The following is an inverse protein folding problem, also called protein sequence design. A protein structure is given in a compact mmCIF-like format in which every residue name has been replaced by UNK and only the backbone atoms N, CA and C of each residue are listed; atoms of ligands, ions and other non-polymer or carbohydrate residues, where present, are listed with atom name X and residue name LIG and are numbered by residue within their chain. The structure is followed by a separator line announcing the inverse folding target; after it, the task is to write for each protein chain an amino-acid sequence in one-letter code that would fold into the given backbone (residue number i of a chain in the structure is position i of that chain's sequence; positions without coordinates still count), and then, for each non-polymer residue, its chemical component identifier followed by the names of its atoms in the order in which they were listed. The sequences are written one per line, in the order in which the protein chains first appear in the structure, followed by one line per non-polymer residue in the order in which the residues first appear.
data_IF_561024655167
#
_entry.id   IF_561024655167
#
_cell.length_a   1.000
_cell.length_b   1.000
_cell.length_c   1.000
_cell.angle_alpha   90.00
_cell.angle_beta   90.00
_cell.angle_gamma   90.00
#
_symmetry.space_group_name_H-M   'P 1'
#
loop_
_entity.id
_entity.type
_entity.pdbx_description
1 polymer ?
#
# COMPACT_ATOMS: atom_id res chain seq x y z
N UNK A 1 -0.14 -22.13 -1.80
CA UNK A 1 1.76 -20.84 -2.21
C UNK A 1 1.30 -19.89 -1.56
N UNK A 2 2.56 -19.85 -0.92
CA UNK A 2 3.03 -18.45 -0.17
C UNK A 2 3.59 -17.81 -1.44
N UNK A 3 2.58 -16.30 -1.28
CA UNK A 3 2.61 -15.88 -1.93
C UNK A 3 3.94 -14.27 -1.62
N UNK A 4 5.01 -14.29 -3.33
CA UNK A 4 6.00 -14.10 -2.98
C UNK A 4 5.99 -12.64 -3.61
N UNK A 5 7.02 -11.78 -2.55
CA UNK A 5 6.92 -10.37 -2.84
C UNK A 5 7.13 -9.78 -4.07
N UNK A 6 6.47 -8.84 -4.37
CA UNK A 6 6.56 -8.40 -5.78
C UNK A 6 7.80 -7.04 -6.36
N UNK A 7 8.06 -6.36 -7.29
CA UNK A 7 8.63 -5.46 -7.43
C UNK A 7 10.38 -5.47 -7.73
N UNK A 8 11.45 -4.55 -6.88
CA UNK A 8 12.76 -4.85 -7.27
C UNK A 8 13.18 -5.70 -6.73
N UNK A 9 13.41 -6.73 -6.27
CA UNK A 9 13.87 -7.44 -5.16
C UNK A 9 15.62 -7.86 -5.32
N UNK A 10 15.85 -7.48 -6.32
CA UNK A 10 17.74 -7.15 -6.80
C UNK A 10 18.15 -6.87 -5.16
N UNK A 11 19.64 -7.58 -5.00
CA UNK A 11 20.31 -6.87 -3.64
C UNK A 11 19.47 -7.20 -2.45
N UNK A 12 18.66 -8.06 -2.35
CA UNK A 12 17.75 -8.11 -1.56
C UNK A 12 17.92 -9.61 -0.85
N UNK A 13 18.88 -9.72 0.79
CA UNK A 13 19.16 -11.07 0.96
C UNK A 13 17.81 -12.32 1.48
N UNK A 14 17.95 -13.13 1.11
CA UNK A 14 17.32 -14.22 1.33
C UNK A 14 16.67 -14.37 2.78
N UNK A 15 17.09 -13.84 3.92
CA UNK A 15 16.45 -13.59 5.24
C UNK A 15 15.52 -12.86 5.27
N UNK A 16 15.63 -11.31 4.56
CA UNK A 16 14.58 -10.53 4.73
C UNK A 16 13.72 -10.36 3.24
N UNK A 17 13.98 -11.53 2.52
CA UNK A 17 13.01 -12.00 1.48
C UNK A 17 12.14 -13.13 2.28
N UNK A 18 12.40 -13.51 3.05
CA UNK A 18 11.51 -14.70 4.01
C UNK A 18 10.60 -13.40 4.93
N UNK A 19 11.39 -12.46 5.67
CA UNK A 19 10.66 -11.32 6.53
C UNK A 19 9.82 -10.51 5.51
N UNK A 20 9.97 -10.52 4.48
CA UNK A 20 9.23 -9.63 3.68
C UNK A 20 7.64 -10.43 3.00
N UNK A 21 7.63 -12.03 3.39
CA UNK A 21 6.77 -12.81 2.83
C UNK A 21 6.02 -13.13 4.16
N UNK A 22 6.27 -12.95 5.48
CA UNK A 22 5.49 -12.82 6.63
C UNK A 22 4.95 -11.84 6.79
N UNK A 23 4.64 -10.60 6.45
CA UNK A 23 4.07 -9.87 5.94
C UNK A 23 2.41 -10.26 5.51
N UNK A 24 2.59 -11.14 5.06
CA UNK A 24 1.16 -11.67 4.12
C UNK A 24 0.29 -12.21 5.37
N UNK A 25 0.76 -12.47 6.29
CA UNK A 25 0.58 -13.43 7.24
C UNK A 25 -0.20 -12.39 7.85
N UNK A 26 -0.06 -11.31 7.55
CA UNK A 26 -0.86 -10.30 8.95
C UNK A 26 -2.46 -10.40 8.29
N UNK A 27 -2.90 -9.89 9.49
CA UNK A 27 -4.30 -9.91 9.37
C UNK A 27 -4.74 -8.62 9.72
N UNK A 28 -5.65 -7.65 8.99
CA UNK A 28 -6.26 -6.32 10.14
C UNK A 28 -7.68 -6.44 10.32
N UNK A 29 -8.07 -5.95 11.71
CA UNK A 29 -9.52 -6.30 12.06
C UNK A 29 -9.89 -5.16 10.81
N UNK A 30 -11.29 -5.52 10.88
CA UNK A 30 -12.55 -4.38 9.90
C UNK A 30 -12.36 -3.12 10.70
N UNK A 31 -12.01 -2.86 11.80
CA UNK A 31 -12.33 -1.55 12.84
C UNK A 31 -11.38 -0.98 12.89
N UNK A 32 -9.98 -1.42 11.95
CA UNK A 32 -8.74 -0.48 12.02
C UNK A 32 -8.27 -0.24 10.63
N UNK A 33 -7.47 0.65 10.72
CA UNK A 33 -6.91 1.23 9.37
C UNK A 33 -5.67 0.44 9.14
N UNK A 34 -4.88 0.41 10.39
CA UNK A 34 -3.66 -0.69 10.06
C UNK A 34 -3.12 -0.99 11.52
N UNK A 35 -2.72 -2.16 11.75
CA UNK A 35 -2.22 -2.72 13.25
C UNK A 35 -1.04 -1.85 13.36
N UNK A 36 -0.69 -1.10 14.85
CA UNK A 36 0.42 -1.51 14.93
C UNK A 36 1.81 -1.67 14.78
N UNK A 37 1.46 -3.26 15.16
CA UNK A 37 2.16 -4.15 14.43
C UNK A 37 2.96 -4.53 13.10
N UNK A 38 1.93 -4.42 12.04
CA UNK A 38 2.16 -4.51 10.76
C UNK A 38 2.80 -3.11 10.04
N UNK A 39 2.30 -1.80 10.77
CA UNK A 39 3.59 -1.07 10.54
C UNK A 39 4.97 -0.22 10.89
N UNK A 40 4.97 -1.59 12.32
CA UNK A 40 6.02 -1.31 12.64
C UNK A 40 6.99 -2.69 11.95
N UNK A 41 6.79 -3.16 11.60
CA UNK A 41 6.89 -4.58 11.10
C UNK A 41 7.76 -3.65 9.60
N UNK A 42 6.67 -3.19 8.47
CA UNK A 42 6.72 -2.57 7.67
C UNK A 42 7.59 -1.53 7.41
N UNK A 43 7.94 -0.43 8.64
CA UNK A 43 9.03 0.49 8.60
C UNK A 43 10.36 -0.15 8.95
N UNK A 44 9.81 -1.12 9.79
CA UNK A 44 11.55 -1.77 9.91
C UNK A 44 12.58 -2.41 9.05
N UNK A 45 11.27 -3.45 8.09
CA UNK A 45 11.67 -4.47 6.96
C UNK A 45 11.98 -2.75 5.95
N UNK A 46 11.53 -1.85 5.39
CA UNK A 46 11.75 -0.70 4.76
C UNK A 46 13.21 0.11 5.26
N UNK A 47 13.39 0.13 6.30
CA UNK A 47 14.60 0.92 7.21
C UNK A 47 15.68 0.18 6.55
N UNK A 48 15.75 -0.65 6.98
CA UNK A 48 16.84 -2.30 7.07
C UNK A 48 17.08 -1.84 5.76
N UNK A 49 16.21 -2.08 4.42
CA UNK A 49 16.70 -2.25 3.20
C UNK A 49 16.91 -0.56 2.30
N UNK A 50 16.59 0.52 3.55
CA UNK A 50 16.51 1.68 2.54
C UNK A 50 15.94 1.59 1.22
N UNK A 51 14.27 1.25 1.14
CA UNK A 51 13.85 1.28 -0.27
C UNK A 51 12.61 1.29 0.80
N UNK A 52 11.67 2.09 -0.42
CA UNK A 52 10.06 1.61 -0.29
C UNK A 52 9.49 0.22 -0.12
N UNK A 53 8.47 0.28 0.44
CA UNK A 53 7.87 -0.99 0.29
C UNK A 53 6.42 -0.64 0.67
N UNK A 54 5.22 -1.50 0.10
CA UNK A 54 3.98 -1.47 0.03
C UNK A 54 2.95 -2.67 0.11
N UNK A 55 2.29 -2.78 1.06
CA UNK A 55 1.11 -3.53 1.02
C UNK A 55 -0.10 -3.03 0.65
N UNK A 56 -0.93 -4.20 0.25
CA UNK A 56 -2.27 -3.94 -0.65
C UNK A 56 -3.14 -5.12 0.65
N UNK A 57 -3.81 -4.05 1.32
CA UNK A 57 -5.11 -4.85 1.71
C UNK A 57 -6.25 -4.85 1.37
N UNK A 58 -7.31 -6.15 1.61
CA UNK A 58 -8.50 -5.92 0.75
C UNK A 58 -9.47 -5.95 1.86
N UNK A 59 -10.68 -5.56 2.11
CA UNK A 59 -11.36 -5.54 3.18
C UNK A 59 -12.31 -5.89 4.29
N UNK A 60 -11.65 -7.55 3.77
CA UNK A 60 -11.60 -8.28 4.55
C UNK A 60 -10.37 -8.61 5.52
N UNK A 61 -9.43 -8.07 5.31
CA UNK A 61 -8.53 -7.29 5.98
C UNK A 61 -7.02 -8.45 5.65
N UNK A 62 -7.12 -9.03 5.04
CA UNK A 62 -5.82 -9.98 4.07
C UNK A 62 -4.76 -8.71 3.50
N UNK A 63 -3.91 -9.20 3.71
CA UNK A 63 -2.80 -8.63 2.95
C UNK A 63 -2.40 -9.42 1.76
N UNK A 64 -2.36 -8.65 0.39
CA UNK A 64 -3.24 -9.15 -0.75
C UNK A 64 -1.87 -8.98 -1.91
N UNK A 65 -1.67 -8.06 -1.49
CA UNK A 65 -0.13 -7.76 -1.89
C UNK A 65 1.07 -6.90 -0.95
N UNK A 66 2.70 -7.44 -1.55
CA UNK A 66 3.84 -6.76 -1.03
C UNK A 66 4.70 -6.58 -1.86
N UNK A 67 4.83 -4.98 -2.21
CA UNK A 67 6.11 -4.97 -3.37
C UNK A 67 7.05 -4.28 -2.64
N UNK A 68 8.24 -4.21 -3.33
CA UNK A 68 9.13 -3.36 -2.95
C UNK A 68 9.93 -2.38 -4.14
N UNK A 69 9.70 -1.02 -3.39
CA UNK A 69 10.31 0.09 -4.60
C UNK A 69 8.99 0.45 -5.32
N UNK A 70 9.34 1.94 -5.81
CA UNK A 70 8.51 2.49 -6.20
C UNK A 70 7.96 1.83 -7.68
N UNK A 71 7.90 0.75 -7.69
CA UNK A 71 7.01 -0.03 -9.02
C UNK A 71 5.42 -0.19 -8.82
N UNK A 72 5.04 1.18 -9.26
CA UNK A 72 3.30 1.02 -9.42
C UNK A 72 3.07 -0.11 -10.46
N UNK A 73 3.82 -1.59 -10.78
CA UNK A 73 3.26 -2.44 -11.41
C UNK A 73 2.88 -3.53 -10.36
N UNK A 74 1.55 -3.12 -10.14
CA UNK A 74 1.28 -4.40 -8.45
C UNK A 74 0.07 -5.01 -9.98
N UNK A 75 0.73 -6.13 -9.94
CA UNK A 75 -0.20 -7.18 -10.87
C UNK A 75 -1.32 -7.73 -10.15
N UNK A 76 -2.25 -6.43 -9.96
CA UNK A 76 -3.53 -7.09 -8.90
C UNK A 76 -3.98 -7.96 -9.63
N UNK A 77 -3.85 -9.29 -8.70
CA UNK A 77 -5.08 -10.68 -9.22
C UNK A 77 -6.22 -10.19 -8.98
N UNK A 78 -6.85 -9.98 -10.48
CA UNK A 78 -8.38 -9.82 -10.56
C UNK A 78 -8.87 -9.55 -9.88
N UNK A 79 -9.14 -8.16 -9.21
CA UNK A 79 -10.02 -7.45 -8.91
C UNK A 79 -11.20 -7.21 -10.01
N UNK A 80 -12.47 -7.98 -9.54
CA UNK A 80 -13.39 -7.90 -10.65
C UNK A 80 -13.48 -6.98 -11.72
N UNK A 81 -13.36 -7.29 -12.63
CA UNK A 81 -13.71 -6.04 -13.79
C UNK A 81 -15.46 -5.70 -13.37
N UNK A 82 -14.99 -4.67 -12.64
CA UNK A 82 -16.08 -4.15 -11.85
C UNK A 82 -17.37 -3.70 -13.29
N UNK A 83 -18.17 -4.32 -14.07
CA UNK A 83 -19.05 -3.92 -14.74
C UNK A 83 -19.83 -2.77 -14.40
N UNK A 84 -19.30 -1.53 -14.07
CA UNK A 84 -19.84 -0.56 -13.60
C UNK A 84 -18.43 0.67 -13.29
N UNK A 85 -18.01 1.08 -13.70
CA UNK A 85 -16.57 2.18 -14.21
C UNK A 85 -16.72 3.08 -12.63
N UNK A 86 -17.93 3.00 -11.98
CA UNK A 86 -17.72 4.26 -10.87
C UNK A 86 -17.55 3.30 -9.50
N UNK A 87 -16.97 1.86 -9.46
CA UNK A 87 -16.97 1.34 -8.21
C UNK A 87 -15.17 1.07 -8.30
N UNK A 88 -14.95 1.56 -6.71
CA UNK A 88 -13.78 1.44 -6.10
C UNK A 88 -13.59 -0.26 -6.13
N UNK A 89 -12.46 -0.60 -6.13
CA UNK A 89 -11.49 -1.83 -6.11
C UNK A 89 -11.83 -3.02 -5.14
N UNK A 90 -11.65 -2.15 -4.24
CA UNK A 90 -11.72 -3.19 -2.66
C UNK A 90 -10.62 -3.19 -2.12
N UNK A 91 -9.56 -2.66 -1.77
CA UNK A 91 -8.17 -2.52 -1.86
C UNK A 91 -7.65 -1.51 -1.02
N UNK A 92 -7.06 -1.38 0.15
CA UNK A 92 -6.34 0.11 0.57
C UNK A 92 -4.59 0.15 0.07
N UNK A 93 -4.08 0.62 -0.18
CA UNK A 93 -2.38 0.58 -0.29
C UNK A 93 -2.24 1.34 1.42
N UNK A 94 -0.87 0.71 1.30
CA UNK A 94 0.01 1.52 2.56
C UNK A 94 1.35 1.30 2.50
N UNK A 95 2.09 2.41 1.69
CA UNK A 95 3.53 2.08 1.63
C UNK A 95 4.50 3.36 2.36
N UNK A 96 5.81 2.75 2.76
CA UNK A 96 7.00 3.94 3.22
C UNK A 96 6.91 4.99 2.47
N UNK A 97 7.57 5.81 3.06
CA UNK A 97 8.59 6.64 2.60
C UNK A 97 9.86 6.80 3.48
N UNK A 98 11.34 5.88 3.41
CA UNK A 98 12.12 5.54 3.52
C UNK A 98 12.94 7.01 4.10
N UNK A 99 12.82 8.14 3.03
CA UNK A 99 13.26 9.21 3.62
C UNK A 99 12.74 10.29 4.74
N UNK A 100 11.16 9.17 5.49
CA UNK A 100 10.86 10.11 6.81
C UNK A 100 9.41 10.90 6.57
N UNK A 101 9.01 11.81 5.32
CA UNK A 101 8.70 12.72 5.09
C UNK A 101 6.95 11.53 4.70
N UNK A 102 5.83 11.40 5.17
CA UNK A 102 4.97 10.68 5.57
C UNK A 102 4.02 11.48 4.25
N UNK A 103 4.35 12.49 3.96
CA UNK A 103 2.75 12.96 3.11
C UNK A 103 2.63 12.49 2.22
N UNK A 104 1.60 12.17 1.35
CA UNK A 104 1.22 12.27 -0.26
C UNK A 104 2.11 12.81 -1.04
N UNK A 105 2.21 12.25 -2.27
CA UNK A 105 2.76 12.79 -3.52
C UNK A 105 1.79 12.77 -4.43
N UNK A 106 2.30 13.58 -6.05
CA UNK A 106 1.45 13.67 -6.45
C UNK A 106 0.99 11.95 -7.40
N UNK A 107 1.93 11.76 -7.67
CA UNK A 107 2.21 9.97 -7.97
C UNK A 107 0.97 9.39 -7.38
N UNK A 108 1.20 9.48 -5.86
CA UNK A 108 0.36 8.52 -5.28
C UNK A 108 -0.88 8.74 -5.43
N UNK A 109 -1.69 10.07 -5.47
CA UNK A 109 -2.48 10.84 -5.39
C UNK A 109 -3.21 9.70 -7.00
N UNK A 110 -2.51 9.94 -8.18
CA UNK A 110 -2.43 9.55 -9.13
C UNK A 110 -2.59 8.35 -9.63
N UNK A 111 -2.17 7.13 -8.96
CA UNK A 111 -2.21 5.67 -8.02
C UNK A 111 -3.43 5.56 -7.49
N UNK A 112 -3.63 6.28 -6.44
CA UNK A 112 -5.51 6.33 -6.23
C UNK A 112 -6.38 6.51 -7.23
N UNK A 113 -6.35 7.48 -7.77
CA UNK A 113 -7.34 7.70 -9.40
C UNK A 113 -7.29 6.35 -9.68
N UNK A 114 -5.95 5.74 -11.07
CA UNK A 114 -6.11 5.18 -11.68
C UNK A 114 -5.99 3.49 -11.24
N UNK A 115 -6.18 3.29 -10.10
CA UNK A 115 -6.40 2.21 -9.66
C UNK A 115 -7.44 2.06 -8.73
N UNK A 116 -8.23 3.34 -8.81
CA UNK A 116 -9.62 3.42 -7.96
C UNK A 116 -9.37 2.90 -6.86
N UNK A 117 -8.43 2.49 -5.94
CA UNK A 117 -8.11 1.98 -4.36
C UNK A 117 -9.00 2.80 -3.66
N UNK A 118 -9.45 1.82 -2.85
CA UNK A 118 -10.58 2.21 -1.67
C UNK A 118 -9.68 3.27 -0.43
N UNK A 119 -8.61 3.35 -0.79
CA UNK A 119 -7.01 4.21 0.27
C UNK A 119 -6.04 4.36 -0.33
N UNK A 120 -5.20 5.12 -0.44
CA UNK A 120 -4.22 5.60 -0.51
C UNK A 120 -3.21 5.66 0.79
N UNK A 121 -2.29 5.30 1.40
CA UNK A 121 -2.00 5.96 2.94
C UNK A 121 0.12 5.62 2.52
N UNK A 122 0.82 6.86 2.87
CA UNK A 122 2.07 6.62 3.15
C UNK A 122 2.79 7.00 4.67
N UNK A 123 3.48 6.10 4.76
CA UNK A 123 3.80 6.35 6.88
C UNK A 123 5.24 5.90 6.60
N UNK A 124 5.67 7.67 7.44
CA UNK A 124 7.45 8.12 7.30
C UNK A 124 7.78 6.93 7.84
N UNK A 125 9.09 6.96 7.63
CA UNK A 125 10.06 6.27 8.28
C UNK A 125 11.30 6.51 9.23
N UNK A 126 11.48 6.69 10.06
CA UNK A 126 12.77 6.75 10.91
C UNK A 126 12.90 5.92 11.68
N UNK A 127 15.10 5.84 11.58
CA UNK A 127 15.45 4.62 12.13
C UNK A 127 14.64 3.30 12.10
N UNK A 128 13.93 2.89 11.32
CA UNK A 128 13.44 1.86 10.97
C UNK A 128 11.76 1.91 11.79
N UNK A 129 11.41 2.60 12.47
CA UNK A 129 10.36 2.90 13.24
C UNK A 129 9.18 4.01 12.08
N UNK A 130 7.82 3.67 12.19
CA UNK A 130 6.68 4.59 11.78
C UNK A 130 6.60 6.14 12.53
N UNK A 131 6.54 7.02 11.98
CA UNK A 131 6.69 8.48 12.08
C UNK A 131 5.16 9.12 11.84
N UNK A 132 4.88 9.71 11.00
CA UNK A 132 3.44 10.31 10.46
C UNK A 132 3.37 9.54 9.69
N UNK A 133 2.04 9.23 9.43
CA UNK A 133 0.86 8.70 8.44
C UNK A 133 0.43 9.28 8.00
N UNK A 134 -0.06 9.65 6.24
CA UNK A 134 -0.97 10.28 5.76
C UNK A 134 -2.11 9.62 5.11
N UNK A 135 -3.55 9.57 4.25
CA UNK A 135 -3.68 8.67 4.00
C UNK A 135 -5.24 9.59 2.83
N UNK A 136 -4.92 8.72 2.14
CA UNK A 136 -6.11 9.89 0.90
C UNK A 136 -7.14 8.83 0.58
N UNK A 137 -8.14 9.08 0.33
CA UNK A 137 -9.89 8.87 0.04
C UNK A 137 -9.74 9.43 -1.07
N UNK A 138 -11.08 8.92 -2.51
CA UNK A 138 -11.66 8.97 -3.26
C UNK A 138 -13.06 9.46 -3.32
N UNK A 139 -12.95 10.90 -3.43
CA UNK A 139 -13.98 11.18 -2.96
C UNK A 139 -15.43 11.06 -3.83
N UNK A 140 -16.84 12.03 -3.73
CA UNK A 140 -17.84 12.04 -4.55
C UNK A 140 -17.34 11.80 -6.20
N UNK A 141 -17.73 11.10 -7.15
CA UNK A 141 -17.92 11.10 -8.41
C UNK A 141 -18.58 12.48 -8.61
N UNK A 142 -17.76 13.23 -9.78
CA UNK A 142 -18.35 14.20 -10.03
C UNK A 142 -18.32 14.23 -12.09
N UNK A 143 -19.93 14.13 -11.94
CA UNK A 143 -20.40 14.23 -13.45
C UNK A 143 -19.67 14.63 -14.56
N UNK A 144 -19.46 15.88 -13.95
CA UNK A 144 -18.95 16.90 -14.91
C UNK A 144 -17.48 17.06 -15.62
N UNK A 145 -16.72 16.20 -14.79
CA UNK A 145 -15.19 16.00 -14.81
C UNK A 145 -14.99 14.92 -15.31
N UNK A 146 -15.97 13.61 -15.19
CA UNK A 146 -15.97 12.11 -14.94
C UNK A 146 -14.97 11.55 -14.23
N UNK A 147 -14.53 12.17 -12.78
CA UNK A 147 -13.67 12.26 -11.86
C UNK A 147 -13.95 12.08 -10.64
N UNK A 148 -12.66 11.66 -9.73
CA UNK A 148 -13.24 11.41 -8.59
C UNK A 148 -11.91 12.45 -7.70
N UNK A 149 -12.52 13.58 -6.92
CA UNK A 149 -11.60 13.97 -6.24
C UNK A 149 -10.47 13.27 -5.20
N UNK A 150 -9.31 13.65 -5.18
CA UNK A 150 -8.67 13.08 -3.87
C UNK A 150 -8.77 13.65 -2.48
N UNK A 151 -8.93 13.37 -1.78
CA UNK A 151 -8.88 13.73 -0.19
C UNK A 151 -8.06 13.65 0.69
N UNK A 152 -6.92 14.35 1.00
CA UNK A 152 -6.11 13.78 2.15
C UNK A 152 -6.36 14.46 3.39
#
# INVERSE_FOLDING_TARGET
MANKPNGNLTGIKSAMLDRLKSLYDFKQGLDEFASFELLSELCACSGEINREISVYISRDGSIVDVSVGDSAKVSMPSMRLVRNEDRLCGVRCIHTHPSGDGRLSGVDLGTLRSMKLDCMAAVGVSDGKPTQLYAAYLGDFDEDTGSRAALV
#
